data_IF_139547931171
#
_entry.id   IF_139547931171
#
_cell.length_a   1.000
_cell.length_b   1.000
_cell.length_c   1.000
_cell.angle_alpha   90.00
_cell.angle_beta   90.00
_cell.angle_gamma   90.00
#
_symmetry.space_group_name_H-M   'P 1'
#
loop_
_entity.id
_entity.type
_entity.pdbx_description
1 polymer ?
#
# COMPACT_ATOMS: atom_id res chain seq x y z
N UNK A 1 -11.92 -14.75 -7.90
CA UNK A 1 -12.47 -13.87 -8.40
C UNK A 1 -11.86 -12.54 -7.77
N UNK A 2 -11.12 -12.83 -6.64
CA UNK A 2 -10.11 -11.63 -5.85
C UNK A 2 -8.99 -11.47 -6.73
N UNK A 3 -8.56 -12.19 -7.41
CA UNK A 3 -6.99 -12.20 -7.98
C UNK A 3 -7.24 -11.81 -9.74
N UNK A 4 -8.08 -12.37 -9.66
CA UNK A 4 -9.05 -11.38 -11.36
C UNK A 4 -9.01 -9.95 -11.38
N UNK A 5 -10.18 -9.82 -9.90
CA UNK A 5 -10.11 -8.29 -9.87
C UNK A 5 -9.10 -7.15 -9.75
N UNK A 6 -8.33 -7.91 -8.89
CA UNK A 6 -6.80 -7.02 -8.57
C UNK A 6 -6.38 -6.97 -9.58
N UNK A 7 -5.76 -8.14 -10.88
CA UNK A 7 -5.57 -8.06 -12.41
C UNK A 7 -6.15 -7.10 -13.13
N UNK A 8 -7.60 -7.28 -13.17
CA UNK A 8 -8.65 -6.16 -14.51
C UNK A 8 -8.20 -4.71 -13.32
N UNK A 9 -8.35 -4.02 -12.18
CA UNK A 9 -8.48 -2.99 -11.84
C UNK A 9 -6.94 -2.52 -12.08
N UNK A 10 -5.81 -3.29 -12.08
CA UNK A 10 -3.98 -3.17 -12.21
C UNK A 10 -4.18 -2.82 -13.41
N UNK A 11 -4.35 -3.61 -14.41
CA UNK A 11 -4.40 -3.48 -16.06
C UNK A 11 -4.75 -2.43 -16.57
N UNK A 12 -6.27 -1.78 -16.22
CA UNK A 12 -7.43 -0.58 -16.21
C UNK A 12 -6.20 0.18 -16.13
N UNK A 13 -5.75 0.29 -14.74
CA UNK A 13 -5.48 1.56 -14.43
C UNK A 13 -3.97 1.86 -14.77
N UNK A 14 -3.15 0.60 -15.41
CA UNK A 14 -2.48 0.96 -16.21
C UNK A 14 -2.47 1.11 -17.82
N UNK A 15 -3.26 0.70 -18.07
CA UNK A 15 -4.06 1.26 -19.67
C UNK A 15 -4.55 2.75 -19.61
N UNK A 16 -4.81 3.49 -18.71
CA UNK A 16 -5.69 4.62 -18.50
C UNK A 16 -4.52 5.06 -18.11
N UNK A 17 -3.33 4.85 -17.27
CA UNK A 17 -2.36 6.23 -17.26
C UNK A 17 -1.54 6.16 -18.50
N UNK A 18 -0.97 5.27 -19.50
CA UNK A 18 -0.49 4.88 -20.76
C UNK A 18 -1.24 5.80 -21.65
N UNK A 19 -2.33 5.38 -21.92
CA UNK A 19 -3.31 6.51 -22.95
C UNK A 19 -2.90 7.95 -22.27
N UNK A 20 -2.76 8.30 -21.02
CA UNK A 20 -2.86 9.96 -20.52
C UNK A 20 -1.81 10.51 -20.88
N UNK A 21 -0.42 9.37 -20.97
CA UNK A 21 1.11 9.64 -20.99
C UNK A 21 1.48 10.15 -22.15
N UNK A 22 0.63 9.36 -23.40
CA UNK A 22 0.24 9.48 -24.81
C UNK A 22 0.08 11.05 -25.10
N UNK A 23 -1.10 11.14 -24.44
CA UNK A 23 -1.62 12.78 -24.59
C UNK A 23 -0.74 14.10 -24.03
N UNK A 24 -0.28 13.75 -23.31
CA UNK A 24 1.18 14.90 -22.04
C UNK A 24 1.98 15.16 -23.37
N UNK A 25 2.39 14.26 -24.13
CA UNK A 25 3.55 14.91 -24.86
C UNK A 25 3.49 15.94 -26.20
N UNK A 26 1.85 16.20 -26.14
CA UNK A 26 1.83 17.47 -26.60
C UNK A 26 0.72 18.48 -26.46
N UNK A 27 0.63 18.36 -25.04
CA UNK A 27 -0.51 19.29 -23.75
C UNK A 27 0.28 20.85 -23.78
N UNK A 28 -0.59 21.54 -23.83
CA UNK A 28 -0.20 22.73 -23.72
C UNK A 28 -0.52 22.90 -21.75
N UNK A 29 0.60 23.84 -20.71
CA UNK A 29 0.85 23.73 -19.62
C UNK A 29 -0.58 23.25 -18.80
N UNK A 30 -1.64 24.11 -19.18
CA UNK A 30 -2.64 23.68 -17.80
C UNK A 30 -3.31 22.27 -18.42
N UNK A 31 -3.50 22.15 -19.53
CA UNK A 31 -3.99 21.00 -19.76
C UNK A 31 -3.28 19.77 -19.79
N UNK A 32 -1.82 19.99 -19.43
CA UNK A 32 -0.91 18.52 -19.08
C UNK A 32 -0.78 18.58 -17.39
N UNK A 33 -1.17 19.81 -16.58
CA UNK A 33 -1.51 19.70 -15.34
C UNK A 33 -2.51 18.81 -14.50
N UNK A 34 -3.53 18.76 -15.56
CA UNK A 34 -4.67 18.06 -15.68
C UNK A 34 -4.46 16.65 -15.94
N UNK A 35 -3.75 16.29 -17.18
CA UNK A 35 -4.00 15.03 -17.60
C UNK A 35 -2.63 14.33 -16.41
N UNK A 36 -1.76 15.09 -15.81
CA UNK A 36 -0.77 14.50 -14.83
C UNK A 36 -2.03 14.02 -13.65
N UNK A 37 -2.76 14.88 -13.08
CA UNK A 37 -3.33 14.43 -11.97
C UNK A 37 -4.10 13.21 -12.22
N UNK A 38 -4.58 13.21 -13.44
CA UNK A 38 -5.57 12.15 -13.81
C UNK A 38 -4.62 10.58 -14.17
N UNK A 39 -3.44 11.00 -14.40
CA UNK A 39 -2.38 10.00 -14.26
C UNK A 39 -2.13 9.49 -12.87
N UNK A 40 -1.69 10.04 -11.87
CA UNK A 40 -1.63 9.97 -10.20
C UNK A 40 -2.43 9.36 -9.95
N UNK A 41 -3.85 9.75 -10.22
CA UNK A 41 -5.33 9.48 -9.48
C UNK A 41 -5.39 7.85 -10.03
N UNK A 42 -5.28 7.83 -10.98
CA UNK A 42 -5.15 6.24 -12.04
C UNK A 42 -4.39 5.22 -10.84
N UNK A 43 -2.89 5.86 -11.34
CA UNK A 43 -2.04 5.01 -9.98
C UNK A 43 -2.53 4.57 -8.77
N UNK A 44 -3.24 5.89 -8.40
CA UNK A 44 -3.63 5.63 -6.58
C UNK A 44 -4.96 4.31 -6.77
N UNK A 45 -5.76 4.63 -7.27
CA UNK A 45 -6.68 3.42 -7.72
C UNK A 45 -6.27 2.40 -7.73
N UNK A 46 -5.44 2.23 -8.60
CA UNK A 46 -4.83 0.95 -9.18
C UNK A 46 -3.82 0.38 -7.77
N UNK A 47 -2.79 0.86 -7.36
CA UNK A 47 -2.36 0.34 -5.81
C UNK A 47 -3.52 0.63 -4.71
N UNK A 48 -4.78 1.29 -4.42
CA UNK A 48 -5.68 0.83 -3.48
C UNK A 48 -6.24 -0.55 -3.86
N UNK A 49 -6.71 -0.81 -5.02
CA UNK A 49 -7.64 -1.98 -5.84
C UNK A 49 -6.89 -3.02 -5.54
N UNK A 50 -5.33 -3.17 -5.92
CA UNK A 50 -4.64 -4.40 -5.37
C UNK A 50 -4.27 -4.53 -4.29
N UNK A 51 -4.40 -3.52 -3.17
CA UNK A 51 -4.00 -3.86 -1.61
C UNK A 51 -5.29 -4.60 -0.89
N UNK A 52 -6.51 -4.00 -1.33
CA UNK A 52 -8.02 -4.40 -1.12
C UNK A 52 -8.02 -5.90 -1.56
N UNK A 53 -7.88 -5.92 -2.65
CA UNK A 53 -7.81 -7.27 -3.66
C UNK A 53 -7.06 -8.57 -2.58
N UNK A 54 -5.83 -8.39 -2.12
CA UNK A 54 -5.06 -8.98 -1.30
C UNK A 54 -5.10 -9.53 -0.45
N UNK A 55 -6.00 -7.86 0.39
CA UNK A 55 -6.70 -8.45 1.96
C UNK A 55 -7.61 -9.21 1.49
N UNK A 56 -8.97 -9.15 1.30
CA UNK A 56 -10.11 -9.97 0.75
C UNK A 56 -9.03 -11.27 0.34
N UNK A 57 -8.74 -11.42 -0.49
CA UNK A 57 -7.70 -13.36 -0.82
C UNK A 57 -7.37 -13.46 0.72
N UNK A 58 -6.89 -12.55 1.76
CA UNK A 58 -6.18 -13.68 2.77
C UNK A 58 -6.80 -13.80 3.82
N UNK A 59 -8.35 -13.06 3.97
CA UNK A 59 -9.88 -13.44 4.31
C UNK A 59 -10.36 -14.42 3.75
N UNK A 60 -10.25 -14.71 2.84
CA UNK A 60 -11.15 -15.41 2.10
C UNK A 60 -10.59 -17.29 2.31
N UNK A 61 -8.94 -17.32 2.10
CA UNK A 61 -8.25 -18.20 2.51
C UNK A 61 -8.63 -18.77 4.13
N UNK A 62 -8.31 -17.70 4.44
CA UNK A 62 -8.24 -17.74 6.10
C UNK A 62 -9.81 -18.22 6.72
N UNK A 63 -10.85 -18.12 6.29
CA UNK A 63 -12.19 -18.72 6.30
C UNK A 63 -12.42 -19.72 5.77
N UNK A 64 -11.78 -20.44 4.22
CA UNK A 64 -11.95 -21.72 3.69
C UNK A 64 -11.12 -22.75 4.54
N UNK A 65 -9.87 -22.20 5.11
CA UNK A 65 -8.89 -23.04 6.25
C UNK A 65 -9.91 -23.08 7.30
N UNK A 66 -10.53 -22.21 8.08
CA UNK A 66 -11.35 -22.52 9.29
C UNK A 66 -12.33 -23.16 8.76
N UNK A 67 -13.27 -23.42 7.84
CA UNK A 67 -14.14 -24.15 7.32
C UNK A 67 -13.43 -25.73 7.43
N UNK A 68 -12.42 -25.74 6.20
CA UNK A 68 -11.81 -27.16 6.29
C UNK A 68 -11.32 -27.98 7.73
N UNK A 69 -10.47 -26.85 8.54
CA UNK A 69 -10.23 -27.53 9.95
C UNK A 69 -11.52 -28.05 10.58
N UNK A 70 -12.73 -27.71 10.41
CA UNK A 70 -14.01 -27.49 11.52
C UNK A 70 -14.70 -29.44 10.80
N UNK A 71 -14.62 -29.51 9.50
CA UNK A 71 -14.83 -30.54 8.25
C UNK A 71 -14.15 -30.83 7.46
N UNK A 72 -12.77 -31.82 8.02
CA UNK A 72 -12.46 -32.22 6.85
C UNK A 72 -12.36 -33.35 6.09
N UNK A 73 -13.60 -32.87 5.24
CA UNK A 73 -14.05 -33.02 3.72
C UNK A 73 -13.27 -33.15 2.60
N UNK A 74 -13.59 -33.49 1.73
CA UNK A 74 -12.98 -33.68 0.16
C UNK A 74 -12.67 -31.94 -0.28
N UNK A 75 -12.03 -30.84 0.87
CA UNK A 75 -12.40 -29.03 0.44
C UNK A 75 -10.73 -29.37 0.28
N UNK A 76 -9.46 -30.12 0.68
CA UNK A 76 -8.39 -29.79 0.89
C UNK A 76 -7.73 -28.92 -0.27
N UNK A 77 -8.21 -29.10 -1.86
CA UNK A 77 -7.59 -29.04 -2.99
C UNK A 77 -8.27 -27.22 -3.10
N UNK A 78 -9.40 -27.20 -2.56
CA UNK A 78 -9.66 -25.27 -2.50
C UNK A 78 -8.91 -24.72 -1.62
N UNK A 79 -8.52 -25.33 -0.31
CA UNK A 79 -7.71 -24.42 0.39
C UNK A 79 -6.51 -24.33 -0.52
N UNK A 80 -6.18 -25.18 -1.04
CA UNK A 80 -4.71 -25.05 -1.53
C UNK A 80 -4.82 -24.89 -2.79
N UNK A 81 -5.54 -24.24 -3.70
CA UNK A 81 -5.70 -23.60 -4.95
C UNK A 81 -6.14 -22.35 -4.19
N UNK A 82 -7.07 -21.91 -3.54
CA UNK A 82 -6.88 -20.67 -2.46
C UNK A 82 -5.53 -20.06 -2.38
N UNK A 83 -4.85 -21.00 -1.81
CA UNK A 83 -3.35 -20.45 -1.29
C UNK A 83 -2.57 -20.10 -2.66
N UNK A 84 -2.66 -21.16 -3.67
CA UNK A 84 -1.52 -21.17 -4.69
C UNK A 84 -2.13 -19.75 -5.45
N UNK A 85 -3.47 -19.65 -5.72
CA UNK A 85 -3.69 -18.53 -6.08
C UNK A 85 -3.43 -17.06 -5.58
N UNK A 86 -3.49 -17.12 -4.22
CA UNK A 86 -3.23 -15.58 -3.64
C UNK A 86 -1.60 -15.67 -3.62
N UNK A 87 -0.81 -16.77 -3.17
CA UNK A 87 0.51 -16.09 -3.99
C UNK A 87 0.47 -15.82 -5.42
N UNK A 88 0.32 -16.38 -6.45
CA UNK A 88 0.13 -15.49 -7.75
C UNK A 88 -0.51 -14.06 -7.80
N UNK A 89 -1.38 -13.87 -6.97
CA UNK A 89 -1.89 -12.77 -6.86
C UNK A 89 -0.62 -11.65 -6.04
N UNK A 90 0.02 -12.31 -4.91
CA UNK A 90 1.07 -11.51 -4.85
C UNK A 90 2.60 -11.22 -5.62
N UNK A 91 2.78 -12.15 -6.55
CA UNK A 91 3.95 -12.24 -7.80
C UNK A 91 3.35 -11.08 -8.81
N UNK A 92 2.35 -11.36 -9.37
CA UNK A 92 1.43 -10.44 -10.08
C UNK A 92 1.32 -8.77 -9.40
N UNK A 93 1.44 -8.57 -8.18
CA UNK A 93 1.22 -6.94 -7.49
C UNK A 93 2.81 -6.50 -7.98
N UNK A 94 3.39 -7.42 -7.43
CA UNK A 94 5.02 -7.20 -7.37
C UNK A 94 5.76 -6.74 -8.79
N UNK A 95 5.07 -7.57 -9.91
CA UNK A 95 5.01 -7.39 -11.49
C UNK A 95 4.37 -5.61 -11.87
N UNK A 96 3.35 -5.72 -11.41
CA UNK A 96 2.36 -4.47 -11.57
C UNK A 96 3.14 -3.21 -11.29
N UNK A 97 3.69 -3.29 -9.93
CA UNK A 97 4.48 -1.97 -9.33
C UNK A 97 5.63 -1.47 -10.11
N UNK A 98 6.50 -2.87 -10.39
CA UNK A 98 7.65 -2.31 -11.55
C UNK A 98 7.56 -1.31 -12.85
N UNK A 99 6.30 -2.28 -12.88
CA UNK A 99 5.75 -1.57 -14.90
C UNK A 99 5.16 -0.15 -14.24
N UNK A 100 4.33 -0.04 -13.49
CA UNK A 100 4.23 1.05 -12.57
C UNK A 100 5.08 2.40 -12.59
N UNK A 101 6.00 2.17 -11.85
CA UNK A 101 7.47 2.86 -11.42
C UNK A 101 8.36 3.42 -12.85
N UNK A 102 8.09 2.06 -13.66
CA UNK A 102 8.98 2.04 -14.98
C UNK A 102 8.35 2.96 -15.79
N UNK A 103 7.37 2.94 -15.85
CA UNK A 103 6.36 4.20 -16.37
C UNK A 103 6.20 5.65 -16.01
N UNK A 104 6.28 5.54 -14.71
CA UNK A 104 6.55 7.00 -13.91
C UNK A 104 7.57 7.49 -14.47
N UNK A 105 8.86 7.02 -14.49
CA UNK A 105 10.40 6.96 -14.84
C UNK A 105 10.52 7.39 -16.11
N UNK A 106 9.18 7.14 -17.61
CA UNK A 106 9.25 7.19 -18.20
C UNK A 106 9.06 8.28 -18.72
N UNK A 107 7.81 9.07 -17.29
CA UNK A 107 7.45 10.46 -18.48
C UNK A 107 8.34 11.34 -17.82
N UNK A 108 9.37 10.75 -16.56
CA UNK A 108 9.87 11.78 -15.71
C UNK A 108 11.46 11.33 -15.66
N UNK A 109 12.27 11.41 -16.55
CA UNK A 109 13.28 10.59 -16.77
C UNK A 109 14.24 11.24 -15.15
N UNK A 110 13.87 12.46 -14.80
CA UNK A 110 14.59 12.84 -13.74
C UNK A 110 14.60 11.83 -12.47
N UNK A 111 13.72 11.21 -12.03
CA UNK A 111 12.84 10.02 -11.34
C UNK A 111 14.05 9.05 -11.39
N UNK A 112 14.68 8.48 -10.30
CA UNK A 112 15.56 7.83 -10.21
C UNK A 112 15.08 6.47 -8.98
N UNK A 113 15.83 5.25 -9.27
CA UNK A 113 15.34 4.37 -8.25
C UNK A 113 15.39 3.04 -9.01
N UNK A 114 15.71 1.79 -8.40
CA UNK A 114 15.17 0.63 -8.59
C UNK A 114 14.03 -0.05 -7.70
N UNK A 115 13.02 -0.33 -8.44
CA UNK A 115 11.76 -0.55 -7.75
C UNK A 115 11.85 -2.09 -7.01
N UNK A 116 12.77 -2.86 -7.30
CA UNK A 116 13.06 -4.40 -6.99
C UNK A 116 14.34 -3.90 -5.59
N UNK A 117 15.19 -2.54 -5.55
CA UNK A 117 15.83 -3.17 -4.60
C UNK A 117 14.85 -1.94 -3.37
N UNK A 118 15.79 -2.47 -2.16
CA UNK A 118 15.11 -1.99 -0.69
C UNK A 118 15.58 -0.75 -0.40
N UNK A 119 16.60 -0.21 -1.46
CA UNK A 119 17.15 1.32 -1.32
C UNK A 119 16.10 2.20 -2.23
N UNK A 120 15.40 1.60 -2.41
CA UNK A 120 14.15 2.28 -4.07
C UNK A 120 13.73 3.74 -3.41
N UNK A 121 13.14 3.45 -2.10
CA UNK A 121 12.59 4.85 -1.35
C UNK A 121 12.89 5.85 -1.30
N UNK A 122 14.33 5.74 -1.00
CA UNK A 122 15.51 6.34 -0.58
C UNK A 122 15.97 7.14 -1.72
N UNK A 123 15.98 6.05 -2.67
CA UNK A 123 16.74 6.50 -4.01
C UNK A 123 15.50 7.80 -5.01
N UNK A 124 14.33 7.46 -4.68
CA UNK A 124 12.70 7.84 -5.30
C UNK A 124 12.61 9.33 -4.39
N UNK A 125 12.73 9.15 -3.21
CA UNK A 125 12.66 10.50 -2.91
C UNK A 125 13.48 11.59 -2.66
N UNK A 126 15.27 11.08 -2.86
CA UNK A 126 16.43 12.04 -3.21
C UNK A 126 15.88 12.06 -4.64
N UNK A 127 15.41 12.17 -5.55
CA UNK A 127 15.19 12.48 -7.24
C UNK A 127 13.90 13.37 -7.37
N UNK A 128 12.79 13.24 -6.23
CA UNK A 128 11.76 14.19 -6.22
C UNK A 128 12.42 15.47 -5.87
N UNK A 129 11.99 16.54 -6.20
CA UNK A 129 12.24 18.17 -6.41
C UNK A 129 11.39 18.52 -5.01
N UNK A 130 11.81 19.53 -4.75
CA UNK A 130 11.42 20.27 -3.18
C UNK A 130 9.98 20.49 -3.07
N UNK A 131 8.96 20.53 -4.26
CA UNK A 131 7.98 20.69 -3.72
C UNK A 131 7.03 19.54 -3.57
N UNK A 132 7.38 18.39 -4.61
CA UNK A 132 6.99 16.82 -4.64
C UNK A 132 7.48 16.20 -2.55
N UNK A 133 8.84 16.34 -2.59
CA UNK A 133 9.30 15.91 -0.78
C UNK A 133 8.36 16.91 0.15
N UNK A 134 7.90 17.98 0.07
CA UNK A 134 6.70 18.66 0.93
C UNK A 134 5.59 18.01 0.34
N UNK A 135 5.25 17.31 -0.43
CA UNK A 135 3.79 16.95 -0.95
C UNK A 135 3.67 15.26 0.33
N UNK A 136 4.84 14.52 -0.29
CA UNK A 136 4.99 13.57 0.20
C UNK A 136 5.53 13.60 2.23
N UNK A 137 6.13 14.57 2.34
CA UNK A 137 5.99 15.31 3.87
C UNK A 137 4.58 15.51 4.69
N UNK A 138 3.64 15.92 3.69
CA UNK A 138 2.58 16.50 4.34
C UNK A 138 1.44 15.51 4.32
N UNK A 139 1.68 14.42 3.62
CA UNK A 139 0.61 13.26 3.21
C UNK A 139 1.26 12.11 4.46
N UNK A 140 2.35 12.20 4.48
CA UNK A 140 2.88 11.28 5.61
C UNK A 140 2.95 11.81 7.07
N UNK A 141 2.97 13.29 7.48
CA UNK A 141 1.97 13.97 8.60
C UNK A 141 0.89 13.52 8.29
N UNK A 142 -0.35 13.60 7.48
CA UNK A 142 -1.67 13.34 7.10
C UNK A 142 -2.08 11.74 7.68
N UNK A 143 -0.87 10.96 7.16
CA UNK A 143 -1.36 9.69 7.58
C UNK A 143 -0.75 9.21 9.26
N UNK A 144 -0.06 9.95 9.67
CA UNK A 144 0.62 9.86 10.30
C UNK A 144 -1.14 10.23 11.71
N UNK A 145 -1.09 11.26 11.55
CA UNK A 145 -2.22 12.18 12.84
C UNK A 145 -3.50 10.88 12.19
N UNK A 146 -4.10 10.64 10.92
CA UNK A 146 -5.24 10.20 11.09
C UNK A 146 -5.03 8.13 11.79
N UNK A 147 -3.95 7.57 11.41
CA UNK A 147 -3.12 6.52 12.43
C UNK A 147 -3.55 6.46 13.78
N UNK A 148 -2.46 7.63 14.32
CA UNK A 148 -2.97 7.69 15.59
C UNK A 148 -4.16 8.19 16.38
N UNK A 149 -4.97 8.06 15.84
CA UNK A 149 -6.59 8.32 16.36
C UNK A 149 -7.26 6.82 15.82
N UNK A 150 -6.84 6.12 14.51
CA UNK A 150 -7.46 5.00 14.32
C UNK A 150 -7.08 3.88 14.95
N UNK A 151 -5.46 3.73 15.09
CA UNK A 151 -5.31 2.57 16.23
C UNK A 151 -5.73 2.82 17.45
N UNK A 152 -5.94 3.69 18.48
CA UNK A 152 -6.31 3.37 19.87
C UNK A 152 -8.28 3.31 19.77
N UNK A 153 -8.60 3.52 18.51
CA UNK A 153 -9.80 3.34 18.22
C UNK A 153 -10.04 1.96 17.75
N UNK A 154 -9.73 1.25 17.00
CA UNK A 154 -9.64 -0.25 16.91
C UNK A 154 -9.16 -1.45 17.85
N UNK A 155 -8.03 -0.75 18.45
CA UNK A 155 -7.52 -1.33 20.07
C UNK A 155 -8.90 -1.39 20.91
N UNK A 156 -9.85 -0.24 21.07
CA UNK A 156 -10.99 -0.68 22.04
C UNK A 156 -12.26 -1.69 21.36
N UNK A 157 -12.06 -1.33 20.09
CA UNK A 157 -13.02 -2.23 18.89
C UNK A 157 -12.99 -3.63 19.49
N UNK A 158 -11.51 -4.30 18.96
CA UNK A 158 -10.66 -5.60 19.38
C UNK A 158 -11.29 -6.24 20.86
N UNK A 159 -10.99 -4.89 21.53
CA UNK A 159 -11.43 -5.40 23.14
C UNK A 159 -12.81 -5.94 23.37
N UNK A 160 -13.62 -4.49 22.84
CA UNK A 160 -15.17 -4.95 23.06
C UNK A 160 -15.49 -6.59 22.01
N UNK A 161 -15.10 -6.41 20.82
CA UNK A 161 -15.21 -7.74 20.30
C UNK A 161 -14.54 -8.68 20.78
N UNK A 162 -13.99 -8.93 22.01
CA UNK A 162 -13.19 -9.97 22.89
C UNK A 162 -14.33 -10.25 24.16
N UNK A 163 -14.86 -8.89 24.51
CA UNK A 163 -15.82 -9.29 25.54
C UNK A 163 -16.96 -9.83 25.17
N UNK A 164 -17.49 -9.26 24.29
CA UNK A 164 -18.77 -9.60 23.81
C UNK A 164 -18.97 -10.91 22.78
N UNK A 165 -18.26 -11.02 22.15
CA UNK A 165 -18.24 -12.54 21.14
C UNK A 165 -17.04 -13.27 21.40
N UNK A 166 -16.34 -13.31 22.53
CA UNK A 166 -14.79 -14.31 23.15
C UNK A 166 -14.27 -14.42 21.66
N UNK A 167 -13.48 -13.50 20.85
CA UNK A 167 -13.15 -13.55 20.27
C UNK A 167 -11.41 -13.54 19.76
N UNK A 168 -11.11 -13.93 21.16
CA UNK A 168 -9.73 -14.35 21.44
C UNK A 168 -8.71 -12.97 21.45
N UNK A 169 -7.78 -12.58 22.26
CA UNK A 169 -6.69 -11.46 22.90
C UNK A 169 -5.87 -11.30 21.58
N UNK A 170 -5.42 -12.44 20.46
CA UNK A 170 -4.84 -12.03 20.22
C UNK A 170 -4.62 -10.89 19.01
N UNK A 171 -5.93 -10.21 18.50
CA UNK A 171 -6.43 -9.32 17.73
C UNK A 171 -6.12 -8.08 18.67
N UNK A 172 -6.14 -7.87 19.88
CA UNK A 172 -5.81 -6.78 20.62
C UNK A 172 -4.10 -6.62 20.93
N UNK A 173 -3.28 -7.56 21.11
CA UNK A 173 -2.21 -7.75 21.40
C UNK A 173 -1.46 -7.33 19.69
N UNK A 174 -1.69 -7.28 18.57
CA UNK A 174 -1.90 -7.27 17.72
C UNK A 174 -1.60 -5.48 17.18
N UNK A 175 -2.97 -5.23 17.11
CA UNK A 175 -3.42 -3.59 16.88
C UNK A 175 -2.16 -2.74 17.97
N UNK A 176 -2.33 -3.58 19.62
CA UNK A 176 -1.49 -2.37 20.32
C UNK A 176 -0.26 -2.61 19.99
N UNK A 177 0.15 -4.02 19.92
CA UNK A 177 1.88 -3.65 19.47
C UNK A 177 2.07 -2.99 17.96
N UNK A 178 1.36 -2.68 16.91
CA UNK A 178 1.15 -1.58 16.35
C UNK A 178 1.18 -0.41 16.09
N UNK A 179 0.08 -0.22 16.85
CA UNK A 179 0.08 1.76 17.64
C UNK A 179 1.04 1.70 18.64
N UNK A 180 1.72 0.83 19.09
CA UNK A 180 3.35 1.34 19.89
C UNK A 180 4.48 1.53 19.33
N UNK A 181 4.29 0.61 18.11
CA UNK A 181 5.50 0.40 16.82
C UNK A 181 5.46 2.07 16.21
N UNK A 182 3.92 2.37 15.71
CA UNK A 182 3.63 3.93 14.97
C UNK A 182 4.42 5.04 15.91
N UNK A 183 3.99 5.40 17.60
CA UNK A 183 4.30 5.97 18.23
C UNK A 183 5.63 5.98 18.94
N UNK A 184 6.23 4.78 19.24
CA UNK A 184 7.78 4.47 18.86
C UNK A 184 8.42 5.32 18.03
N UNK A 185 8.45 4.58 16.98
CA UNK A 185 9.49 4.69 15.83
C UNK A 185 9.09 6.63 15.17
N UNK A 186 8.02 6.85 15.54
CA UNK A 186 7.63 8.64 15.06
C UNK A 186 8.36 9.34 16.43
N UNK A 187 8.33 9.09 17.80
CA UNK A 187 9.53 9.23 18.78
C UNK A 187 10.62 9.60 18.23
N UNK A 188 11.39 8.38 17.90
CA UNK A 188 12.23 8.04 17.39
C UNK A 188 13.26 8.63 16.39
N UNK A 189 12.54 8.94 15.12
CA UNK A 189 12.80 9.88 14.54
C UNK A 189 13.18 11.25 14.54
N UNK A 190 11.70 11.61 15.10
CA UNK A 190 11.72 12.90 15.48
C UNK A 190 13.03 13.47 16.83
N UNK A 191 13.58 12.82 17.31
CA UNK A 191 14.77 12.73 18.44
C UNK A 191 15.85 12.67 17.54
N UNK A 192 16.32 11.41 16.50
CA UNK A 192 17.47 11.81 15.87
C UNK A 192 17.09 13.11 15.06
N UNK A 193 16.59 13.23 14.20
CA UNK A 193 16.31 14.46 13.22
C UNK A 193 17.12 15.86 14.39
N UNK A 194 16.53 15.84 15.43
CA UNK A 194 16.69 17.20 16.22
C UNK A 194 18.13 16.69 16.71
N UNK A 195 18.87 15.62 16.93
CA UNK A 195 19.85 15.64 16.91
C UNK A 195 20.98 15.77 15.89
N UNK A 196 20.56 15.08 14.94
CA UNK A 196 21.56 15.44 13.26
C UNK A 196 21.54 17.24 13.20
N UNK A 197 20.76 17.96 14.01
CA UNK A 197 20.42 19.37 13.69
C UNK A 197 21.35 20.21 14.09
N UNK A 198 21.38 20.09 15.75
CA UNK A 198 22.36 20.45 16.59
C UNK A 198 23.65 19.88 16.63
N UNK A 199 24.29 18.96 15.71
CA UNK A 199 25.46 18.78 15.43
C UNK A 199 26.00 19.12 14.47
N UNK A 200 25.24 19.87 13.71
CA UNK A 200 25.60 21.00 12.31
C UNK A 200 25.67 22.16 12.80
N UNK A 201 25.57 22.54 13.87
CA UNK A 201 25.71 23.74 14.08
C UNK A 201 26.99 24.03 14.69
#
# INVERSE_FOLDING_TARGET
IDVAMAVILGELSLSIMKKQSALLEGAEDEEADRLEYKIEKAGSVGIIGSQIAIVAGIILVALWYSDFSRNPGNKESIVLAGAVLLIAGCFYQGFWQVRYVKLIQKMEPAKKGDPTSMKFQKQWLESCDEAEKMLIYQSSYRTYCFMSVLLPFLTVVTMLGHLFYNTGLLAIFVVGFLWIAMVSSYCYFCTVSRKRKLNRD
#
